data_IF_081320264686
#
_entry.id   IF_081320264686
#
_cell.length_a   1.000
_cell.length_b   1.000
_cell.length_c   1.000
_cell.angle_alpha   90.00
_cell.angle_beta   90.00
_cell.angle_gamma   90.00
#
_symmetry.space_group_name_H-M   'P 1'
#
loop_
_entity.id
_entity.type
_entity.pdbx_description
1 polymer ?
#
# COMPACT_ATOMS: atom_id res chain seq x y z
N UNK A 1 -63.94 -3.38 34.44
CA UNK A 1 -63.30 -3.49 33.42
C UNK A 1 -61.86 -3.98 33.18
N UNK A 2 -61.35 -5.14 32.61
CA UNK A 2 -61.56 -5.74 31.21
C UNK A 2 -60.32 -4.78 30.91
N UNK A 3 -59.48 -5.46 30.78
CA UNK A 3 -58.59 -6.47 29.11
C UNK A 3 -57.98 -7.10 29.82
N UNK A 4 -58.05 -8.64 29.49
CA UNK A 4 -56.56 -9.27 28.97
C UNK A 4 -56.51 -9.10 27.68
N UNK A 5 -54.68 -9.49 26.92
CA UNK A 5 -54.70 -9.81 25.65
C UNK A 5 -53.17 -9.84 25.28
N UNK A 6 -51.84 -10.82 25.75
CA UNK A 6 -51.68 -11.74 24.66
C UNK A 6 -50.52 -11.58 23.29
N UNK A 7 -49.44 -11.64 23.61
CA UNK A 7 -48.73 -11.97 22.31
C UNK A 7 -48.34 -11.39 20.95
N UNK A 8 -47.40 -11.03 20.91
CA UNK A 8 -47.03 -10.83 19.53
C UNK A 8 -45.49 -10.93 19.61
N UNK A 9 -44.63 -12.61 18.71
CA UNK A 9 -43.34 -12.54 18.65
C UNK A 9 -42.85 -11.71 17.67
N UNK A 10 -42.06 -10.83 17.40
CA UNK A 10 -41.41 -10.21 16.52
C UNK A 10 -39.85 -11.12 16.35
N UNK A 11 -39.53 -11.99 15.91
CA UNK A 11 -38.50 -12.21 14.83
C UNK A 11 -37.79 -11.09 14.07
N UNK A 12 -37.12 -11.04 15.01
CA UNK A 12 -35.70 -9.74 13.90
C UNK A 12 -34.68 -10.69 13.06
N UNK A 13 -35.64 -11.41 12.37
CA UNK A 13 -34.79 -11.85 10.94
C UNK A 13 -34.18 -10.65 10.40
N UNK A 14 -32.94 -10.63 10.97
CA UNK A 14 -32.27 -9.75 10.01
C UNK A 14 -31.53 -10.62 9.19
N UNK A 15 -32.30 -10.44 8.08
CA UNK A 15 -32.12 -10.81 6.67
C UNK A 15 -30.43 -11.45 6.56
N UNK A 16 -30.36 -12.57 6.09
CA UNK A 16 -28.85 -12.84 5.64
C UNK A 16 -28.56 -12.06 4.67
N UNK A 17 -27.58 -11.53 4.56
CA UNK A 17 -27.14 -10.02 3.84
C UNK A 17 -26.28 -10.63 2.23
N UNK A 18 -27.55 -10.92 1.56
CA UNK A 18 -27.39 -11.22 0.63
C UNK A 18 -25.83 -10.19 -0.07
N UNK A 19 -25.00 -11.65 -0.17
CA UNK A 19 -23.52 -11.38 -0.78
C UNK A 19 -23.45 -10.30 -1.90
N UNK A 20 -23.69 -9.13 -1.73
CA UNK A 20 -23.99 -7.95 -2.80
C UNK A 20 -22.28 -8.37 -3.65
N UNK A 21 -23.40 -8.66 -5.04
CA UNK A 21 -22.40 -8.73 -6.13
C UNK A 21 -21.28 -8.60 -6.24
N UNK A 22 -20.26 -9.66 -6.39
CA UNK A 22 -18.61 -8.96 -5.58
C UNK A 22 -18.51 -8.02 -7.48
N UNK A 23 -18.00 -6.36 -7.15
CA UNK A 23 -18.11 -6.06 -7.76
C UNK A 23 -16.36 -6.85 -8.41
N UNK A 24 -16.41 -8.29 -9.34
CA UNK A 24 -15.85 -9.02 -9.70
C UNK A 24 -14.59 -8.31 -10.56
N UNK A 25 -13.50 -7.98 -9.95
CA UNK A 25 -12.59 -7.58 -11.17
C UNK A 25 -11.78 -8.13 -10.81
N UNK A 26 -10.57 -8.15 -12.14
CA UNK A 26 -9.51 -8.89 -12.22
C UNK A 26 -8.25 -8.45 -11.59
N UNK A 27 -8.14 -7.06 -11.05
CA UNK A 27 -7.13 -7.05 -9.73
C UNK A 27 -8.06 -5.99 -9.10
N UNK A 28 -7.74 -5.86 -7.91
CA UNK A 28 -8.30 -5.17 -6.53
C UNK A 28 -7.69 -3.58 -6.98
N UNK A 29 -6.59 -4.00 -6.94
CA UNK A 29 -6.05 -2.00 -6.93
C UNK A 29 -4.82 -2.11 -8.15
N UNK A 30 -4.57 -1.10 -8.71
CA UNK A 30 -3.39 -0.88 -9.18
C UNK A 30 -2.02 0.07 -8.83
N UNK A 31 -1.27 -0.16 -8.96
CA UNK A 31 -0.51 0.47 -7.72
C UNK A 31 0.97 1.39 -8.36
N UNK A 32 1.32 2.78 -8.00
CA UNK A 32 2.52 3.27 -8.74
C UNK A 32 3.36 3.49 -7.44
N UNK A 33 4.39 2.92 -7.09
CA UNK A 33 4.95 3.28 -6.12
C UNK A 33 6.47 4.39 -7.13
N UNK A 34 6.87 4.68 -5.63
CA UNK A 34 8.40 5.38 -6.72
C UNK A 34 8.36 6.26 -5.71
N UNK A 35 10.07 7.16 -5.78
CA UNK A 35 10.42 8.04 -5.37
C UNK A 35 9.26 9.41 -5.31
N UNK A 36 8.32 9.92 -4.52
CA UNK A 36 7.84 11.18 -4.43
C UNK A 36 9.27 12.67 -4.16
N UNK A 37 9.04 13.56 -5.04
CA UNK A 37 9.81 14.50 -5.69
C UNK A 37 9.41 15.58 -4.25
N UNK A 38 8.29 15.32 -3.99
CA UNK A 38 8.29 16.50 -2.35
C UNK A 38 8.88 15.97 -1.48
N UNK A 39 9.20 14.90 -1.31
CA UNK A 39 9.44 14.07 0.08
C UNK A 39 10.94 14.78 0.02
N UNK A 40 11.31 15.15 1.40
CA UNK A 40 12.74 15.47 1.82
C UNK A 40 13.65 14.20 1.87
N UNK A 41 14.80 13.81 1.04
CA UNK A 41 15.80 12.83 1.53
C UNK A 41 15.34 12.69 2.92
N UNK A 42 15.38 11.35 3.65
CA UNK A 42 15.42 11.15 4.85
C UNK A 42 16.85 10.60 5.30
N UNK A 43 17.29 11.30 6.76
CA UNK A 43 18.84 10.95 7.42
C UNK A 43 18.14 9.51 7.90
N UNK A 44 18.89 8.57 7.40
CA UNK A 44 18.80 6.98 8.15
C UNK A 44 19.78 7.12 9.06
N UNK A 45 19.49 7.87 10.11
CA UNK A 45 20.68 7.73 10.76
C UNK A 45 21.23 6.51 11.22
N UNK A 46 21.44 5.50 12.05
CA UNK A 46 21.55 4.26 12.69
C UNK A 46 22.00 5.61 14.26
N UNK A 47 21.26 5.79 14.79
CA UNK A 47 20.95 6.28 16.44
C UNK A 47 20.25 7.71 16.24
N UNK A 48 19.01 7.77 16.75
CA UNK A 48 18.24 8.77 16.61
C UNK A 48 18.75 10.17 17.49
N UNK A 49 18.85 11.07 16.61
CA UNK A 49 18.54 12.66 17.02
C UNK A 49 17.88 13.18 15.81
N UNK A 50 17.36 14.32 16.00
CA UNK A 50 15.63 14.35 15.70
C UNK A 50 16.28 15.95 14.89
N UNK A 51 15.39 15.91 13.19
CA UNK A 51 14.90 17.19 12.08
C UNK A 51 16.19 17.93 12.40
N UNK A 52 17.53 18.47 12.42
CA UNK A 52 18.34 19.11 11.76
C UNK A 52 19.12 18.83 10.08
N UNK A 53 19.18 17.87 9.82
CA UNK A 53 20.02 17.26 8.93
C UNK A 53 19.46 17.23 7.29
N UNK A 54 18.44 17.82 7.01
CA UNK A 54 17.97 17.55 5.74
C UNK A 54 19.17 18.78 5.10
N UNK A 55 19.37 19.48 5.29
CA UNK A 55 20.54 20.62 4.63
C UNK A 55 21.96 19.69 4.35
N UNK A 56 22.28 18.85 5.86
CA UNK A 56 23.15 18.40 5.30
C UNK A 56 23.55 16.83 4.65
N UNK A 57 22.22 16.46 4.49
CA UNK A 57 21.79 15.33 3.17
C UNK A 57 22.45 15.90 1.86
N UNK A 58 22.02 17.37 1.35
CA UNK A 58 21.97 17.75 -0.02
C UNK A 58 23.66 18.29 0.00
N UNK A 59 25.15 17.63 0.67
CA UNK A 59 26.47 17.65 0.63
C UNK A 59 26.57 16.07 0.71
N UNK A 60 26.03 15.32 0.70
CA UNK A 60 26.25 13.12 0.28
C UNK A 60 25.75 13.90 -1.07
N UNK A 61 26.27 12.60 -1.83
CA UNK A 61 25.83 12.57 -3.48
C UNK A 61 24.81 12.02 -3.32
N UNK A 62 23.88 11.95 -4.40
CA UNK A 62 22.92 11.85 -4.67
C UNK A 62 22.69 10.44 -4.41
N UNK A 63 23.60 9.41 -5.23
CA UNK A 63 23.45 8.12 -5.24
C UNK A 63 23.74 7.33 -4.01
N UNK A 64 24.66 8.42 -2.94
CA UNK A 64 24.74 8.20 -1.42
C UNK A 64 23.93 8.21 -0.53
N UNK A 65 22.70 8.71 -0.87
CA UNK A 65 21.58 9.12 0.17
C UNK A 65 20.59 8.05 0.50
N UNK A 66 19.85 8.19 1.47
CA UNK A 66 18.96 6.90 1.25
C UNK A 66 17.14 7.78 1.20
N UNK A 67 16.84 7.25 0.64
CA UNK A 67 15.23 7.22 -0.41
C UNK A 67 14.28 6.53 0.30
N UNK A 68 13.67 7.47 0.78
CA UNK A 68 11.67 6.31 0.95
C UNK A 68 10.94 6.35 -0.33
N UNK A 69 10.95 5.00 -0.30
CA UNK A 69 9.65 4.67 -1.45
C UNK A 69 7.90 5.33 -0.91
N UNK A 70 7.18 5.85 -2.10
CA UNK A 70 6.12 6.23 -1.34
C UNK A 70 4.88 5.73 -2.23
N UNK A 71 3.85 5.98 -2.31
CA UNK A 71 2.83 5.12 -2.93
C UNK A 71 2.79 6.77 -4.13
N UNK A 72 2.67 6.49 -5.06
CA UNK A 72 2.60 7.90 -5.98
C UNK A 72 0.84 7.97 -6.47
N UNK A 73 0.70 6.93 -6.79
CA UNK A 73 -0.78 7.05 -7.24
C UNK A 73 -1.62 5.27 -6.82
N UNK A 74 -2.73 4.91 -7.16
CA UNK A 74 -3.26 4.02 -7.25
C UNK A 74 -4.92 3.94 -7.40
N UNK A 75 -5.08 2.95 -8.00
CA UNK A 75 -6.40 2.75 -8.70
C UNK A 75 -7.15 1.80 -8.16
N UNK A 76 -8.78 1.56 -7.82
CA UNK A 76 -9.48 2.63 -7.60
C UNK A 76 -8.67 3.35 -6.37
N UNK A 77 -9.42 4.90 -6.31
CA UNK A 77 -8.99 5.63 -5.09
C UNK A 77 -9.95 4.82 -3.72
N UNK A 78 -10.77 4.39 -3.88
CA UNK A 78 -11.55 3.74 -2.85
C UNK A 78 -12.19 2.55 -3.20
N UNK A 79 -12.33 1.36 -2.79
CA UNK A 79 -12.82 0.37 -2.86
C UNK A 79 -13.85 -0.18 -1.53
N UNK A 80 -14.94 -0.64 -1.25
CA UNK A 80 -16.07 -0.54 -0.16
C UNK A 80 -15.71 -2.23 0.23
N UNK A 81 -15.38 -2.67 -0.19
CA UNK A 81 -14.87 -4.34 -0.16
C UNK A 81 -13.31 -4.62 0.43
N UNK A 82 -12.55 -3.83 0.02
CA UNK A 82 -11.32 -3.89 0.63
C UNK A 82 -10.66 -2.84 0.94
N UNK A 83 -9.89 -2.92 2.24
CA UNK A 83 -8.65 -1.49 2.34
C UNK A 83 -7.65 -1.83 1.65
N UNK A 84 -6.96 -0.56 1.50
CA UNK A 84 -5.85 -0.61 0.48
C UNK A 84 -4.77 -0.81 1.28
N UNK A 85 -3.95 -1.43 1.03
CA UNK A 85 -2.57 -2.44 1.82
C UNK A 85 -1.58 -1.12 2.18
N UNK A 86 -1.49 -1.40 3.56
CA UNK A 86 -0.21 -0.20 3.80
C UNK A 86 1.03 -0.51 3.64
N UNK A 87 1.54 -2.17 3.27
CA UNK A 87 2.46 -3.06 3.48
C UNK A 87 2.71 -3.06 2.08
N UNK A 88 1.84 -2.11 1.13
CA UNK A 88 1.97 -2.57 -0.87
C UNK A 88 3.35 -1.78 -1.28
N UNK A 89 4.23 -0.99 -0.81
CA UNK A 89 5.31 -0.83 -0.55
C UNK A 89 6.52 -1.09 -1.06
N UNK A 90 6.47 -1.90 0.30
CA UNK A 90 7.98 -3.12 0.22
C UNK A 90 7.00 -4.20 -0.42
N UNK A 91 6.34 -4.59 -0.45
CA UNK A 91 5.55 -5.44 -1.51
C UNK A 91 6.29 -5.09 -3.15
N UNK A 92 5.97 -4.07 -3.69
CA UNK A 92 6.26 -3.75 -5.13
C UNK A 92 7.83 -3.12 -4.60
N UNK A 93 8.92 -2.94 -3.81
CA UNK A 93 9.81 -2.80 -3.81
C UNK A 93 10.61 -3.13 -2.70
N UNK A 94 10.88 -4.88 -2.73
CA UNK A 94 11.51 -5.37 -1.61
C UNK A 94 12.78 -5.03 -1.54
N UNK A 95 14.07 -4.57 -2.35
CA UNK A 95 14.83 -3.97 -2.23
C UNK A 95 15.30 -2.66 -2.69
N UNK A 96 13.65 -1.94 -1.88
CA UNK A 96 13.86 -0.50 -1.70
C UNK A 96 13.91 0.13 -3.17
N UNK A 97 14.16 1.93 -3.28
CA UNK A 97 14.45 2.30 -4.42
C UNK A 97 16.10 1.87 -4.45
N UNK A 98 16.18 2.47 -5.78
CA UNK A 98 17.76 2.10 -6.04
C UNK A 98 17.84 3.33 -7.05
N UNK A 99 18.84 4.55 -7.42
CA UNK A 99 19.38 5.09 -8.18
C UNK A 99 20.02 4.46 -9.13
N UNK A 100 20.41 5.04 -10.38
CA UNK A 100 21.34 4.14 -11.27
C UNK A 100 22.02 5.74 -11.88
N UNK A 101 23.27 5.57 -12.46
CA UNK A 101 24.04 6.90 -13.56
C UNK A 101 23.32 6.16 -14.60
N UNK A 102 23.26 7.05 -15.75
CA UNK A 102 22.83 7.05 -16.88
C UNK A 102 23.83 5.99 -17.59
N UNK A 103 24.84 5.36 -17.05
CA UNK A 103 25.75 4.17 -17.41
C UNK A 103 25.47 2.93 -17.35
N UNK A 104 24.33 2.84 -16.35
CA UNK A 104 24.83 1.66 -15.68
C UNK A 104 22.76 1.33 -15.51
N UNK A 105 22.37 1.73 -15.94
CA UNK A 105 20.52 1.18 -15.51
C UNK A 105 20.10 -0.11 -15.78
N UNK A 106 19.95 -0.82 -14.82
CA UNK A 106 19.75 -2.35 -15.22
C UNK A 106 18.42 -2.53 -15.99
N UNK A 107 18.51 -3.86 -17.18
CA UNK A 107 16.83 -3.70 -17.55
C UNK A 107 15.85 -3.51 -16.46
N UNK A 108 14.57 -3.37 -16.63
CA UNK A 108 13.30 -4.07 -16.06
C UNK A 108 12.89 -5.14 -15.52
N UNK A 109 12.90 -5.19 -14.17
CA UNK A 109 12.74 -6.36 -13.75
C UNK A 109 10.94 -6.84 -13.17
N UNK A 110 10.62 -8.02 -12.74
CA UNK A 110 8.92 -8.23 -12.72
C UNK A 110 9.54 -9.66 -11.56
N UNK A 111 8.76 -9.07 -10.37
CA UNK A 111 8.85 -10.27 -9.28
C UNK A 111 7.39 -10.04 -8.68
N UNK A 112 6.45 -11.27 -8.22
CA UNK A 112 5.58 -11.74 -7.49
C UNK A 112 5.36 -11.64 -6.07
N UNK A 113 4.60 -11.47 -5.71
CA UNK A 113 4.35 -11.49 -4.03
C UNK A 113 3.03 -12.09 -3.34
N UNK A 114 2.85 -12.41 -2.49
CA UNK A 114 1.86 -12.98 -1.60
C UNK A 114 1.71 -12.04 -0.18
N UNK A 115 0.60 -11.75 0.50
CA UNK A 115 0.42 -11.14 1.70
C UNK A 115 -0.19 -11.87 2.15
N UNK A 116 0.13 -12.91 3.13
CA UNK A 116 -1.14 -13.42 3.98
C UNK A 116 -1.25 -12.47 5.57
N UNK A 117 -2.84 -11.77 5.65
CA UNK A 117 -2.57 -11.28 7.21
C UNK A 117 -3.19 -12.25 8.10
N UNK A 118 -3.43 -11.45 9.18
CA UNK A 118 -3.31 -12.53 10.51
C UNK A 118 -5.11 -13.08 10.43
N UNK A 119 -5.86 -12.50 9.91
CA UNK A 119 -7.24 -13.43 9.38
C UNK A 119 -7.42 -13.87 8.38
N UNK A 120 -6.21 -14.55 7.87
CA UNK A 120 -6.33 -15.54 6.86
C UNK A 120 -6.39 -15.54 5.62
N UNK A 121 -6.75 -14.01 5.09
CA UNK A 121 -6.63 -12.97 3.97
C UNK A 121 -5.35 -13.14 3.29
N UNK A 122 -5.66 -13.45 1.75
CA UNK A 122 -4.37 -13.45 1.57
C UNK A 122 -4.68 -12.34 0.24
N UNK A 123 -3.32 -11.69 0.00
CA UNK A 123 -3.21 -10.70 -1.32
C UNK A 123 -2.02 -11.66 -1.87
N UNK A 124 -2.63 -11.00 -3.42
CA UNK A 124 -1.35 -11.81 -4.71
C UNK A 124 -1.19 -10.50 -5.56
N UNK A 125 0.00 -10.18 -5.67
CA UNK A 125 0.72 -9.22 -6.57
C UNK A 125 1.69 -9.48 -7.21
N UNK A 126 2.18 -8.46 -8.81
CA UNK A 126 2.99 -8.61 -9.62
C UNK A 126 3.83 -7.30 -9.49
N UNK A 127 4.49 -6.91 -9.30
CA UNK A 127 5.51 -5.39 -9.58
C UNK A 127 6.67 -5.44 -10.53
N UNK A 128 6.33 -4.54 -11.59
CA UNK A 128 7.19 -4.35 -12.63
C UNK A 128 8.30 -2.90 -11.71
N UNK A 129 9.19 -3.71 -11.72
CA UNK A 129 10.33 -2.13 -11.01
C UNK A 129 10.95 -2.18 -12.92
N UNK A 130 11.04 -0.79 -13.05
CA UNK A 130 12.07 0.43 -13.70
C UNK A 130 12.31 1.16 -13.19
N UNK A 131 13.30 1.95 -14.29
CA UNK A 131 14.44 3.30 -14.00
C UNK A 131 13.61 4.38 -14.93
N UNK A 132 13.27 5.88 -14.46
CA UNK A 132 13.39 6.54 -14.84
C UNK A 132 14.29 7.11 -15.76
N UNK A 133 14.06 7.98 -16.98
CA UNK A 133 15.30 8.42 -17.58
C UNK A 133 15.03 9.49 -17.63
#
# INVERSE_FOLDING_TARGET
MTSKISSETTTKSTIAQASSTSDLTLVDYFVLVGHDDNALPQAIESGGTNNSDAMELLYIPPLERSYVASVLHHFPERRSAYSFPSEIVSLCMPKGLKFHTQNDIPPPAIHTFANIREDGSRVNGCSLIYHET
#
